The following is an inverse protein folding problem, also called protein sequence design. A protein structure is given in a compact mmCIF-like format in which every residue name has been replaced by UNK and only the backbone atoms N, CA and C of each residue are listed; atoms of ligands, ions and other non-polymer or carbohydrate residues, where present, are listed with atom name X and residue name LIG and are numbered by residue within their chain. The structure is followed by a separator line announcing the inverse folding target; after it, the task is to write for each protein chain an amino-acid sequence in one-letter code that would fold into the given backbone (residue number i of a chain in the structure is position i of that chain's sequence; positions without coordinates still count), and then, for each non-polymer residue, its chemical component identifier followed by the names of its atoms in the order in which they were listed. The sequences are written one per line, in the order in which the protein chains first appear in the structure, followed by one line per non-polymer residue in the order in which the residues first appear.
data_IF_795752959704
#
_entry.id   IF_795752959704
#
_cell.length_a   1.000
_cell.length_b   1.000
_cell.length_c   1.000
_cell.angle_alpha   90.00
_cell.angle_beta   90.00
_cell.angle_gamma   90.00
#
_symmetry.space_group_name_H-M   'P 1'
#
loop_
_entity.id
_entity.type
_entity.pdbx_description
1 polymer ?
#
# COMPACT_ATOMS: atom_id res chain seq x y z
N UNK A 1 -21.06 -4.21 -15.62
CA UNK A 1 -19.79 -2.78 -15.02
C UNK A 1 -20.42 -1.35 -15.17
N UNK A 2 -20.53 -0.88 -13.91
CA UNK A 2 -21.30 0.68 -13.87
C UNK A 2 -20.50 1.37 -14.25
N UNK A 3 -20.58 2.52 -15.27
CA UNK A 3 -19.76 3.81 -15.58
C UNK A 3 -19.05 4.84 -14.88
N UNK A 4 -18.48 5.11 -14.26
CA UNK A 4 -17.73 6.06 -13.51
C UNK A 4 -17.41 7.35 -13.96
N UNK A 5 -17.41 8.82 -14.09
CA UNK A 5 -17.11 9.93 -14.39
C UNK A 5 -15.74 9.96 -14.55
N UNK A 6 -14.75 10.24 -15.31
CA UNK A 6 -12.94 10.29 -15.04
C UNK A 6 -12.54 11.18 -14.10
N UNK A 7 -13.57 12.45 -13.60
CA UNK A 7 -13.13 12.99 -12.32
C UNK A 7 -13.61 12.16 -11.25
N UNK A 8 -14.35 11.47 -10.95
CA UNK A 8 -13.72 10.42 -9.46
C UNK A 8 -12.92 9.47 -9.81
N UNK A 9 -12.01 8.98 -10.82
CA UNK A 9 -10.99 8.86 -10.76
C UNK A 9 -9.88 9.43 -10.22
N UNK A 10 -9.85 11.18 -10.61
CA UNK A 10 -8.93 11.91 -10.13
C UNK A 10 -9.26 12.15 -8.98
N UNK A 11 -10.12 12.24 -8.07
CA UNK A 11 -10.13 12.28 -6.88
C UNK A 11 -9.69 10.84 -5.92
N UNK A 12 -8.38 10.39 -6.46
CA UNK A 12 -7.27 9.12 -5.57
C UNK A 12 -6.27 9.87 -6.16
N UNK A 13 -5.62 10.26 -5.00
CA UNK A 13 -3.70 10.20 -4.87
C UNK A 13 -3.45 9.01 -4.99
N UNK A 14 -3.08 8.48 -6.04
CA UNK A 14 -2.23 7.45 -6.40
C UNK A 14 -1.16 7.07 -6.35
N UNK A 15 -0.01 6.71 -5.41
CA UNK A 15 1.29 7.22 -5.91
C UNK A 15 2.23 6.32 -5.87
N UNK A 16 3.32 5.93 -6.75
CA UNK A 16 4.17 4.87 -6.44
C UNK A 16 5.11 4.66 -4.92
N UNK A 17 5.14 4.15 -4.30
CA UNK A 17 5.45 4.34 -2.89
C UNK A 17 7.22 3.32 -2.64
N UNK A 18 8.25 3.09 -2.01
CA UNK A 18 8.56 2.31 -1.39
C UNK A 18 8.51 1.84 -0.11
N UNK A 19 8.86 0.84 0.29
CA UNK A 19 8.89 -0.12 1.37
C UNK A 19 10.18 0.35 2.05
N UNK A 20 10.18 0.90 2.86
CA UNK A 20 11.35 1.27 3.93
C UNK A 20 11.36 0.22 4.99
N UNK A 21 11.08 0.03 5.60
CA UNK A 21 10.56 -0.83 6.91
C UNK A 21 9.59 -1.83 7.02
N UNK A 22 8.98 -3.26 7.70
CA UNK A 22 8.33 -3.79 7.81
C UNK A 22 8.28 -4.38 8.93
N UNK A 23 7.31 -4.29 9.68
CA UNK A 23 7.22 -4.87 11.03
C UNK A 23 5.82 -5.53 11.35
N UNK A 24 5.91 -6.57 12.48
CA UNK A 24 4.89 -7.60 12.73
C UNK A 24 3.49 -6.58 13.41
N UNK A 25 2.50 -6.51 12.94
CA UNK A 25 1.56 -5.97 13.86
C UNK A 25 1.61 -6.53 14.93
N UNK A 26 1.61 -5.76 16.48
CA UNK A 26 1.74 -6.44 17.63
C UNK A 26 0.98 -7.24 18.05
N UNK A 27 -0.54 -6.49 17.30
CA UNK A 27 -1.85 -7.58 17.55
C UNK A 27 -2.41 -8.13 16.66
N UNK A 28 -2.02 -8.17 16.03
CA UNK A 28 -2.88 -8.84 14.79
C UNK A 28 -1.50 -9.80 13.64
N UNK A 29 -2.10 -11.26 13.88
CA UNK A 29 -1.36 -11.97 13.15
C UNK A 29 -1.47 -12.36 11.19
N UNK A 30 -2.02 -11.11 10.75
CA UNK A 30 -1.99 -11.23 8.98
C UNK A 30 -1.49 -9.91 8.84
N UNK A 31 -1.33 -9.08 9.47
CA UNK A 31 -1.27 -7.83 9.09
C UNK A 31 0.75 -7.54 9.55
N UNK A 32 1.04 -6.49 8.42
CA UNK A 32 2.33 -6.17 8.74
C UNK A 32 2.06 -4.44 8.95
N UNK A 33 3.38 -3.54 9.75
CA UNK A 33 3.13 -1.94 9.53
C UNK A 33 4.14 -2.03 8.85
N UNK A 34 4.24 -1.17 7.45
CA UNK A 34 4.48 -0.88 6.73
C UNK A 34 5.12 0.81 7.19
N UNK A 35 6.26 1.39 7.15
CA UNK A 35 7.02 2.29 6.62
C UNK A 35 7.36 2.40 5.31
N UNK A 36 6.49 3.77 4.43
CA UNK A 36 6.35 3.67 3.28
C UNK A 36 6.80 5.08 2.94
N UNK A 37 8.16 5.38 1.88
CA UNK A 37 8.43 6.11 0.98
C UNK A 37 7.30 7.10 0.20
N UNK A 38 6.90 7.99 0.61
CA UNK A 38 5.26 8.20 -0.97
C UNK A 38 6.04 9.75 -1.47
N UNK A 39 7.27 10.21 -1.04
CA UNK A 39 7.87 11.57 -1.97
C UNK A 39 7.72 12.16 -0.96
N UNK A 40 7.40 12.39 0.64
CA UNK A 40 7.09 13.20 1.47
C UNK A 40 8.23 13.46 2.18
N UNK A 41 7.77 14.55 3.08
CA UNK A 41 9.16 14.89 4.18
C UNK A 41 9.30 14.02 5.30
N UNK A 42 8.06 13.01 5.42
CA UNK A 42 8.46 11.90 6.92
C UNK A 42 7.93 10.88 5.68
N UNK A 43 8.45 9.23 6.14
CA UNK A 43 7.33 8.07 5.65
C UNK A 43 6.53 7.81 6.29
N UNK A 44 5.42 7.45 5.65
CA UNK A 44 3.97 7.03 6.28
C UNK A 44 3.90 6.23 6.59
N UNK A 45 2.95 5.77 8.01
CA UNK A 45 2.66 4.18 8.33
C UNK A 45 1.41 3.62 7.46
N UNK A 46 1.53 2.59 7.36
CA UNK A 46 0.62 1.52 6.56
C UNK A 46 0.40 0.66 6.55
N UNK A 47 -0.99 -0.17 7.12
CA UNK A 47 -0.91 -1.32 7.87
C UNK A 47 -1.42 -2.18 6.81
N UNK A 48 -1.13 -3.26 6.56
CA UNK A 48 -1.52 -4.19 4.97
C UNK A 48 -1.41 -5.30 5.71
N UNK A 49 -2.13 -6.40 5.01
CA UNK A 49 -2.62 -7.53 5.10
C UNK A 49 -2.03 -8.77 4.38
N UNK A 50 -0.50 -8.76 4.59
CA UNK A 50 -0.24 -9.43 3.66
C UNK A 50 1.21 -10.15 3.71
N UNK A 51 0.58 -10.41 5.52
CA UNK A 51 1.90 -10.85 6.44
C UNK A 51 1.36 -13.06 6.34
N UNK A 52 0.53 -13.35 5.33
CA UNK A 52 -0.23 -14.97 5.15
C UNK A 52 1.02 -15.21 3.61
N UNK A 53 1.06 -13.95 2.78
CA UNK A 53 1.47 -13.92 1.68
C UNK A 53 2.82 -13.63 1.77
N UNK A 54 3.85 -13.09 2.13
CA UNK A 54 5.02 -12.49 1.46
C UNK A 54 5.70 -12.12 3.25
N UNK A 55 7.23 -12.27 3.09
CA UNK A 55 7.52 -12.05 3.97
C UNK A 55 7.92 -10.44 3.99
N UNK A 56 8.59 -10.25 5.36
CA UNK A 56 9.05 -8.67 5.27
C UNK A 56 10.22 -8.85 4.09
N UNK A 57 11.14 -9.78 3.68
CA UNK A 57 12.41 -9.19 2.90
C UNK A 57 11.66 -9.51 1.71
N UNK A 58 10.71 -10.10 1.28
CA UNK A 58 9.89 -9.60 -0.04
C UNK A 58 9.36 -8.54 -0.42
N UNK A 59 9.16 -7.43 0.90
CA UNK A 59 8.94 -6.48 0.95
C UNK A 59 9.72 -5.48 0.93
N UNK A 60 10.19 -5.63 1.89
CA UNK A 60 11.57 -4.34 2.04
C UNK A 60 12.25 -3.96 0.95
N UNK A 61 12.23 -2.65 0.68
CA UNK A 61 12.12 -1.98 -0.47
C UNK A 61 11.95 -2.11 -2.17
N UNK A 62 10.84 -2.70 -1.82
CA UNK A 62 10.21 -2.90 -2.93
C UNK A 62 9.27 -1.89 -3.59
N UNK A 63 8.93 -1.28 -4.67
CA UNK A 63 8.47 -0.26 -5.20
C UNK A 63 7.01 -1.13 -5.63
N UNK A 64 5.48 -0.46 -4.53
CA UNK A 64 4.27 -0.73 -4.93
C UNK A 64 3.33 0.29 -5.32
N UNK A 65 2.29 0.31 -5.60
CA UNK A 65 1.03 1.35 -5.74
C UNK A 65 0.49 1.38 -4.31
N UNK A 66 0.08 3.18 -3.69
CA UNK A 66 -0.56 3.17 -2.87
C UNK A 66 -1.90 4.08 -2.89
N UNK A 67 -2.91 4.44 -2.61
CA UNK A 67 -4.06 5.17 -2.18
C UNK A 67 -3.08 6.31 -1.18
N UNK A 68 -2.86 7.14 -1.04
CA UNK A 68 -2.25 8.12 -0.17
C UNK A 68 -3.49 9.37 0.02
N UNK A 69 -4.71 9.12 -0.15
CA UNK A 69 -5.72 10.51 0.37
C UNK A 69 -7.01 9.45 0.81
N UNK A 70 -6.98 8.32 1.23
CA UNK A 70 -8.24 7.86 2.18
C UNK A 70 -8.06 8.57 3.26
N UNK A 71 -9.06 8.21 3.95
CA UNK A 71 -9.09 9.17 5.42
C UNK A 71 -8.38 7.93 6.15
N UNK A 72 -7.67 8.11 7.52
CA UNK A 72 -7.14 7.37 7.97
C UNK A 72 -7.79 6.30 8.44
N UNK A 73 -7.48 5.16 8.88
CA UNK A 73 -8.42 4.14 9.24
C UNK A 73 -7.08 3.46 10.44
N UNK A 74 -8.06 3.26 11.84
CA UNK A 74 -7.29 2.71 13.29
C UNK A 74 -7.74 1.52 12.64
N UNK A 75 -6.28 0.50 12.79
CA UNK A 75 -6.10 -1.17 12.52
C UNK A 75 -5.40 -1.68 14.28
N UNK A 76 -6.63 -1.92 14.79
CA UNK A 76 -6.24 -2.32 16.55
C UNK A 76 -4.85 -1.30 17.03
N UNK A 77 -5.03 -0.46 16.90
CA UNK A 77 -4.31 0.93 17.88
C UNK A 77 -3.04 1.60 17.16
N UNK A 78 -2.83 1.18 15.91
CA UNK A 78 -2.44 1.34 15.00
C UNK A 78 -3.07 2.25 13.91
N UNK A 79 -2.71 3.59 13.21
CA UNK A 79 -3.42 4.10 12.34
C UNK A 79 -2.67 4.12 11.09
N UNK A 80 -3.32 3.80 10.17
CA UNK A 80 -3.18 2.96 8.97
C UNK A 80 -3.34 5.05 7.62
N UNK A 81 -2.26 5.10 7.11
CA UNK A 81 -2.32 6.65 6.45
C UNK A 81 -2.40 5.87 5.47
N UNK A 82 -2.68 5.03 4.60
CA UNK A 82 -3.02 4.53 2.86
C UNK A 82 -3.05 3.23 2.78
N UNK A 83 -3.29 2.87 1.55
CA UNK A 83 -3.56 1.25 1.17
C UNK A 83 -2.92 0.88 0.00
N UNK A 84 -2.11 0.12 0.22
CA UNK A 84 -0.89 -0.74 -0.83
C UNK A 84 -2.35 -1.53 -1.98
N UNK A 85 -1.88 -1.27 -2.80
CA UNK A 85 -3.25 -1.63 -3.99
C UNK A 85 -2.28 -3.21 -4.51
N UNK A 86 -3.24 -4.30 -4.46
CA UNK A 86 -3.23 -5.68 -4.76
C UNK A 86 -4.33 -6.31 -5.69
N UNK A 87 -3.98 -7.30 -6.34
CA UNK A 87 -4.89 -8.31 -7.18
C UNK A 87 -4.88 -9.31 -6.52
N UNK A 88 -5.77 -10.01 -6.74
CA UNK A 88 -5.77 -11.18 -5.67
C UNK A 88 -7.35 -12.21 -6.40
N UNK A 89 -6.87 -13.84 -6.82
CA UNK A 89 -8.18 -14.15 -6.87
C UNK A 89 -8.89 -14.63 -5.97
N UNK A 90 -10.15 -14.65 -6.09
CA UNK A 90 -11.19 -14.95 -5.61
C UNK A 90 -11.52 -15.64 -4.25
N UNK A 91 -10.62 -16.21 -4.13
CA UNK A 91 -10.51 -16.67 -2.78
C UNK A 91 -9.09 -16.38 -1.82
N UNK A 92 -8.62 -15.52 -2.14
CA UNK A 92 -7.58 -14.28 -1.63
C UNK A 92 -6.13 -15.07 -1.47
N UNK A 93 -6.25 -16.74 -1.83
CA UNK A 93 -4.95 -17.33 -1.85
C UNK A 93 -3.40 -16.97 -2.53
N UNK A 94 -4.00 -16.45 -3.47
CA UNK A 94 -2.96 -15.58 -4.45
C UNK A 94 -3.19 -13.97 -4.36
N UNK A 95 -2.18 -13.13 -4.10
CA UNK A 95 -2.02 -11.98 -3.88
C UNK A 95 -1.32 -11.10 -4.06
N UNK A 96 -1.45 -10.17 -5.13
CA UNK A 96 0.16 -9.53 -5.44
C UNK A 96 -0.29 -8.38 -5.66
N UNK A 97 1.09 -7.63 -5.06
CA UNK A 97 0.80 -5.67 -5.10
C UNK A 97 1.02 -5.20 -6.42
N UNK A 98 0.68 -4.43 -6.66
CA UNK A 98 0.84 -3.62 -7.95
C UNK A 98 2.22 -3.04 -7.74
N UNK A 99 3.08 -2.63 -9.20
CA UNK A 99 4.03 -2.28 -9.15
C UNK A 99 4.48 -1.29 -10.39
N UNK A 100 4.98 -0.62 -10.59
CA UNK A 100 5.57 0.31 -11.80
C UNK A 100 6.15 -0.62 -12.35
N UNK A 101 6.42 -0.74 -13.88
CA UNK A 101 7.38 -1.61 -14.55
C UNK A 101 8.59 -1.64 -14.21
N UNK A 102 9.28 -0.30 -14.01
CA UNK A 102 10.41 0.16 -13.47
C UNK A 102 10.54 1.00 -12.46
N UNK A 103 11.71 0.89 -11.80
CA UNK A 103 11.66 1.71 -10.80
C UNK A 103 11.60 3.26 -11.42
N UNK A 104 11.21 4.39 -10.26
CA UNK A 104 10.42 5.49 -10.35
C UNK A 104 10.71 6.33 -9.01
N UNK A 105 10.63 7.66 -9.12
CA UNK A 105 11.06 7.99 -8.22
C UNK A 105 10.02 7.99 -6.95
N UNK A 106 9.94 7.77 -5.82
CA UNK A 106 9.22 7.58 -4.85
C UNK A 106 8.45 8.49 -4.98
N UNK A 107 6.38 8.87 -4.39
CA UNK A 107 6.04 9.60 -4.27
C UNK A 107 5.48 10.50 -5.86
N UNK A 108 5.97 9.48 -7.10
CA UNK A 108 5.48 9.50 -8.57
C UNK A 108 3.92 9.15 -8.60
N UNK A 109 3.24 10.23 -9.92
CA UNK A 109 1.58 9.98 -9.39
C UNK A 109 1.25 9.07 -10.78
N UNK A 110 0.10 8.12 -10.48
CA UNK A 110 -0.47 7.56 -10.96
C UNK A 110 -1.47 8.41 -11.79
N UNK A 111 -1.95 7.96 -13.38
CA UNK A 111 -2.72 8.55 -13.76
C UNK A 111 -3.09 7.97 -14.97
#
# INVERSE_FOLDING_TARGET
MTKIPFSDFEKLDLRVGTILEVENHPKADKLYVLKVDLGEQEPRTIVAGLRTHYTQEDLKGKQAIFVANLEPVNLRGIESNGMILAASNEEKTSVFFLKPEKQIAPGSKIH
#
